data_IF_011228961730
#
_entry.id   IF_011228961730
#
_cell.length_a   1.000
_cell.length_b   1.000
_cell.length_c   1.000
_cell.angle_alpha   90.00
_cell.angle_beta   90.00
_cell.angle_gamma   90.00
#
_symmetry.space_group_name_H-M   'P 1'
#
loop_
_entity.id
_entity.type
_entity.pdbx_description
1 polymer ?
#
# COMPACT_ATOMS: atom_id res chain seq x y z
N UNK A 1 -15.76 11.89 -66.41
CA UNK A 1 -15.50 13.09 -65.58
C UNK A 1 -16.27 12.98 -64.06
N UNK A 2 -15.86 11.89 -63.10
CA UNK A 2 -16.10 11.93 -61.38
C UNK A 2 -14.87 13.20 -60.72
N UNK A 3 -15.88 13.50 -59.91
CA UNK A 3 -14.73 14.35 -59.06
C UNK A 3 -15.34 14.11 -57.98
N UNK A 4 -14.27 13.47 -57.18
CA UNK A 4 -14.23 13.15 -55.76
C UNK A 4 -14.14 13.94 -54.59
N UNK A 5 -15.12 14.21 -54.01
CA UNK A 5 -14.85 15.92 -53.09
C UNK A 5 -14.52 14.62 -51.93
N UNK A 6 -12.58 14.98 -51.32
CA UNK A 6 -12.52 14.72 -50.36
C UNK A 6 -13.57 15.71 -48.77
N UNK A 7 -13.94 15.05 -48.22
CA UNK A 7 -14.23 16.09 -46.96
C UNK A 7 -13.10 15.68 -45.67
N UNK A 8 -12.42 16.64 -45.91
CA UNK A 8 -11.51 16.71 -44.25
C UNK A 8 -12.37 16.61 -43.18
N UNK A 9 -12.46 15.65 -42.22
CA UNK A 9 -12.89 16.02 -41.15
C UNK A 9 -12.13 16.08 -39.93
N UNK A 10 -11.85 17.42 -39.72
CA UNK A 10 -10.97 17.99 -38.59
C UNK A 10 -11.45 17.69 -36.86
N UNK A 11 -10.98 16.41 -36.70
CA UNK A 11 -11.24 16.19 -35.49
C UNK A 11 -10.41 17.19 -34.18
N UNK A 12 -11.12 18.20 -34.13
CA UNK A 12 -10.93 19.10 -32.62
C UNK A 12 -10.52 18.25 -31.33
N UNK A 13 -9.28 18.02 -31.06
CA UNK A 13 -8.84 17.85 -29.73
C UNK A 13 -8.82 18.65 -28.81
N UNK A 14 -9.86 18.57 -27.72
CA UNK A 14 -10.16 19.59 -26.62
C UNK A 14 -9.25 19.67 -25.98
N UNK A 15 -8.04 20.29 -26.17
CA UNK A 15 -6.75 20.46 -24.74
C UNK A 15 -7.79 20.78 -23.61
N UNK A 16 -8.10 19.64 -22.65
CA UNK A 16 -8.23 19.84 -21.40
C UNK A 16 -7.44 20.00 -20.48
N UNK A 17 -7.46 21.60 -20.02
CA UNK A 17 -6.59 22.15 -19.47
C UNK A 17 -6.65 21.94 -17.95
N UNK A 18 -5.71 21.08 -18.08
CA UNK A 18 -5.33 20.06 -16.54
C UNK A 18 -4.91 20.93 -15.62
N UNK A 19 -5.90 21.51 -14.71
CA UNK A 19 -5.39 22.58 -13.09
C UNK A 19 -4.16 21.82 -12.70
N UNK A 20 -3.27 22.86 -12.42
CA UNK A 20 -2.13 22.83 -11.79
C UNK A 20 -2.34 21.76 -10.26
N UNK A 21 -1.77 20.72 -10.06
CA UNK A 21 -2.06 20.05 -9.02
C UNK A 21 -1.77 20.41 -7.82
N UNK A 22 -2.35 20.78 -6.88
CA UNK A 22 -1.72 21.34 -5.62
C UNK A 22 -0.90 20.97 -5.34
N UNK A 23 0.20 21.83 -4.81
CA UNK A 23 2.06 21.84 -4.29
C UNK A 23 1.62 21.40 -2.98
N UNK A 24 2.23 19.99 -3.26
CA UNK A 24 1.95 18.72 -1.83
C UNK A 24 3.54 19.51 -1.21
N UNK A 25 3.15 19.63 -0.12
CA UNK A 25 4.57 19.56 1.39
C UNK A 25 5.72 18.54 1.05
N UNK A 26 6.48 18.99 1.19
CA UNK A 26 7.98 18.71 0.88
C UNK A 26 7.90 16.95 2.20
N UNK A 27 8.00 15.73 1.59
CA UNK A 27 7.94 14.68 2.72
C UNK A 27 9.22 14.88 3.18
N UNK A 28 9.10 14.79 4.36
CA UNK A 28 10.40 14.63 5.29
C UNK A 28 10.69 12.95 5.61
N UNK A 29 11.45 12.50 4.70
CA UNK A 29 12.69 11.83 4.94
C UNK A 29 13.03 11.28 6.46
N UNK A 30 12.07 10.55 7.36
CA UNK A 30 12.73 10.06 8.50
C UNK A 30 14.11 9.78 8.57
N UNK A 31 15.41 9.85 8.86
CA UNK A 31 16.60 9.46 9.27
C UNK A 31 16.68 8.21 10.13
N UNK A 32 15.87 8.22 10.38
CA UNK A 32 15.65 6.62 11.60
C UNK A 32 15.07 5.08 10.93
N UNK A 33 15.16 4.56 11.14
CA UNK A 33 14.81 2.74 10.98
C UNK A 33 13.03 2.56 11.54
N UNK A 34 12.57 2.83 12.30
CA UNK A 34 11.36 2.53 12.56
C UNK A 34 10.43 3.12 11.86
N UNK A 35 9.57 2.18 11.74
CA UNK A 35 8.41 2.56 10.61
C UNK A 35 7.65 1.67 9.89
N UNK A 36 6.74 1.88 9.12
CA UNK A 36 5.63 0.73 8.56
C UNK A 36 6.23 0.51 6.62
N UNK A 37 6.46 -0.75 6.73
CA UNK A 37 7.35 -1.19 4.73
C UNK A 37 6.34 -1.95 4.20
N UNK A 38 6.24 -2.29 3.16
CA UNK A 38 5.66 -3.15 2.30
C UNK A 38 6.63 -3.67 1.21
N UNK A 39 6.69 -4.88 0.89
CA UNK A 39 7.83 -5.28 -0.30
C UNK A 39 6.94 -6.52 -0.36
N UNK A 40 8.14 -7.57 -1.32
CA UNK A 40 7.83 -9.19 -1.70
C UNK A 40 9.05 -9.57 -1.11
N UNK A 41 8.96 -10.86 -0.70
CA UNK A 41 10.41 -11.70 -0.33
C UNK A 41 10.11 -13.03 -1.56
N UNK A 42 11.67 -12.94 -1.83
CA UNK A 42 11.88 -14.07 -2.29
C UNK A 42 10.89 -15.61 -1.86
N UNK A 43 10.71 -15.95 -2.83
CA UNK A 43 9.50 -17.36 -2.56
C UNK A 43 10.19 -18.61 -3.64
N UNK A 44 10.23 -19.84 -3.37
CA UNK A 44 11.03 -20.60 -4.35
C UNK A 44 9.10 -20.85 -4.76
N UNK A 45 8.28 -21.72 -3.74
CA UNK A 45 7.45 -23.22 -3.68
C UNK A 45 6.47 -22.07 -3.58
N UNK A 46 6.07 -20.67 -4.12
CA UNK A 46 4.62 -20.29 -4.28
C UNK A 46 4.84 -18.96 -5.30
N UNK A 47 3.77 -18.78 -6.10
CA UNK A 47 3.81 -17.39 -6.90
C UNK A 47 4.17 -15.81 -6.75
N UNK A 48 3.81 -15.93 -5.01
CA UNK A 48 3.95 -14.05 -4.67
C UNK A 48 4.11 -14.56 -2.92
N UNK A 49 5.16 -14.02 -2.85
CA UNK A 49 4.77 -13.60 -1.03
C UNK A 49 4.85 -12.25 -0.96
N UNK A 50 4.18 -11.18 -0.36
CA UNK A 50 4.08 -9.99 0.15
C UNK A 50 3.74 -9.91 1.61
N UNK A 51 4.69 -8.98 2.12
CA UNK A 51 4.91 -8.55 3.45
C UNK A 51 4.71 -7.41 3.71
N UNK A 52 4.05 -7.10 4.65
CA UNK A 52 4.04 -5.71 5.26
C UNK A 52 4.71 -5.61 6.58
N UNK A 53 5.33 -5.11 7.02
CA UNK A 53 6.04 -5.19 8.46
C UNK A 53 6.20 -3.36 9.32
N UNK A 54 6.15 -3.47 10.70
CA UNK A 54 6.03 -2.62 11.30
C UNK A 54 7.54 -2.87 12.47
N UNK A 55 8.20 -1.70 11.94
CA UNK A 55 9.13 -1.84 13.34
C UNK A 55 9.17 -0.78 13.83
N UNK A 56 9.19 -0.84 15.09
CA UNK A 56 9.00 -0.10 16.64
C UNK A 56 10.45 0.30 16.94
N UNK A 57 9.87 1.54 17.66
CA UNK A 57 10.82 1.97 18.44
C UNK A 57 11.97 1.59 19.44
N UNK A 58 10.75 0.60 20.27
CA UNK A 58 11.16 -0.34 21.16
C UNK A 58 11.97 -1.77 20.73
N UNK A 59 12.46 -1.65 19.25
CA UNK A 59 13.37 -2.79 18.28
C UNK A 59 12.54 -3.86 18.32
N UNK A 60 10.90 -3.79 18.48
CA UNK A 60 9.98 -4.89 18.11
C UNK A 60 9.93 -5.32 16.34
N UNK A 61 9.09 -6.01 15.81
CA UNK A 61 8.44 -6.15 14.88
C UNK A 61 7.48 -6.96 14.94
N UNK A 62 6.36 -6.61 14.09
CA UNK A 62 5.23 -7.03 14.17
C UNK A 62 5.09 -7.12 12.16
N UNK A 63 5.05 -8.12 11.14
CA UNK A 63 5.11 -8.40 9.65
C UNK A 63 3.90 -9.41 9.81
N UNK A 64 2.99 -9.16 8.69
CA UNK A 64 2.07 -10.06 8.13
C UNK A 64 2.40 -10.41 6.61
N UNK A 65 2.28 -11.70 6.41
CA UNK A 65 3.00 -12.12 5.58
C UNK A 65 1.75 -12.76 4.90
N UNK A 66 2.01 -12.17 3.67
CA UNK A 66 0.95 -13.12 2.45
C UNK A 66 1.24 -13.75 1.22
N UNK A 67 1.27 -14.62 1.76
CA UNK A 67 1.56 -16.03 0.54
C UNK A 67 0.76 -16.74 -0.75
N UNK A 68 0.71 -16.64 -1.76
CA UNK A 68 -0.13 -17.00 -2.65
C UNK A 68 0.73 -18.64 -3.46
N UNK A 69 0.03 -19.37 -2.93
CA UNK A 69 -0.05 -20.70 -3.77
C UNK A 69 -0.92 -21.26 -4.35
N UNK A 70 -1.50 -22.17 -4.43
CA UNK A 70 -3.04 -22.81 -4.84
C UNK A 70 -4.29 -21.71 -3.72
N UNK A 71 -3.66 -21.55 -2.59
CA UNK A 71 -4.87 -20.95 -1.96
C UNK A 71 -4.46 -19.55 -1.31
N UNK A 72 -4.97 -18.77 -0.88
CA UNK A 72 -3.88 -17.13 -0.46
C UNK A 72 -4.05 -17.76 1.56
N UNK A 73 -2.34 -17.51 1.65
CA UNK A 73 -2.27 -18.09 3.31
C UNK A 73 -1.91 -16.35 4.05
N UNK A 74 -2.10 -16.01 5.44
CA UNK A 74 -1.74 -15.28 6.10
C UNK A 74 -1.19 -15.27 7.35
N UNK A 75 -0.20 -15.04 7.54
CA UNK A 75 0.59 -15.33 8.70
C UNK A 75 1.01 -13.53 9.32
N UNK A 76 0.88 -14.01 10.71
CA UNK A 76 1.16 -12.78 11.63
C UNK A 76 2.53 -13.38 12.33
N UNK A 77 3.84 -12.32 11.56
CA UNK A 77 5.14 -13.04 12.72
C UNK A 77 5.73 -11.47 13.37
N UNK A 78 5.87 -12.22 14.47
CA UNK A 78 6.45 -11.61 15.69
C UNK A 78 7.91 -11.62 16.06
N UNK A 79 8.57 -10.57 16.30
CA UNK A 79 9.87 -10.86 16.61
C UNK A 79 10.67 -9.19 17.39
N UNK A 80 12.03 -9.16 16.87
CA UNK A 80 13.30 -7.98 17.31
C UNK A 80 13.89 -8.14 15.77
N UNK A 81 14.27 -7.04 15.82
CA UNK A 81 15.10 -6.30 14.55
C UNK A 81 16.51 -5.59 15.64
N UNK A 82 17.60 -5.71 15.02
CA UNK A 82 19.30 -4.86 15.38
C UNK A 82 19.43 -4.28 13.95
N UNK A 83 19.62 -2.42 14.33
CA UNK A 83 20.45 -2.35 13.42
C UNK A 83 21.63 -1.80 13.75
N UNK A 84 22.77 -2.43 12.77
CA UNK A 84 23.99 -1.78 12.88
C UNK A 84 24.30 -1.02 11.57
N UNK A 85 25.62 -0.52 11.31
CA UNK A 85 26.18 0.20 10.60
C UNK A 85 25.78 0.14 8.95
N UNK A 86 25.89 -1.18 8.61
CA UNK A 86 25.39 -1.43 7.59
C UNK A 86 23.86 -2.35 6.67
N UNK A 87 23.69 -2.90 7.94
CA UNK A 87 22.29 -4.00 7.57
C UNK A 87 21.48 -3.73 9.41
N UNK A 88 20.06 -4.06 8.52
CA UNK A 88 18.59 -3.78 9.39
C UNK A 88 18.52 -5.48 9.87
N UNK A 89 19.08 -5.97 10.72
CA UNK A 89 18.56 -7.64 11.31
C UNK A 89 17.37 -8.09 11.66
N UNK A 90 16.50 -8.33 11.29
CA UNK A 90 15.24 -9.00 11.95
C UNK A 90 15.26 -10.29 12.25
N UNK A 91 14.95 -11.34 13.78
CA UNK A 91 14.74 -12.19 13.83
C UNK A 91 13.29 -12.56 14.05
N UNK A 92 12.58 -13.35 13.59
CA UNK A 92 11.04 -13.62 14.04
C UNK A 92 11.10 -14.79 14.85
N UNK A 93 10.16 -14.78 15.87
CA UNK A 93 10.00 -15.80 17.02
C UNK A 93 9.50 -17.02 16.52
N UNK A 94 8.45 -17.11 15.84
CA UNK A 94 7.46 -18.33 15.32
C UNK A 94 8.41 -19.22 14.40
N UNK A 95 9.18 -18.75 13.44
CA UNK A 95 9.90 -20.22 12.56
C UNK A 95 11.11 -20.28 12.69
N UNK A 96 12.17 -19.30 13.64
CA UNK A 96 13.76 -18.86 13.50
C UNK A 96 14.08 -18.17 12.24
N UNK A 97 12.64 -17.24 11.54
CA UNK A 97 13.69 -16.64 10.38
C UNK A 97 14.37 -15.58 10.30
N UNK A 98 15.10 -15.11 9.76
CA UNK A 98 15.69 -14.29 10.02
C UNK A 98 15.91 -12.90 8.42
N UNK A 99 15.61 -12.21 8.82
CA UNK A 99 15.07 -10.72 7.13
C UNK A 99 16.50 -10.62 7.50
N UNK A 100 17.87 -10.15 6.50
CA UNK A 100 18.45 -8.78 6.53
C UNK A 100 18.51 -8.16 5.45
N UNK A 101 17.92 -6.64 5.83
CA UNK A 101 18.07 -5.76 5.29
C UNK A 101 19.42 -4.85 5.20
N UNK A 102 19.35 -4.15 3.81
CA UNK A 102 19.99 -2.90 4.04
C UNK A 102 19.55 -1.23 3.54
N UNK A 103 19.22 -0.48 3.95
CA UNK A 103 18.84 1.04 3.74
C UNK A 103 18.92 1.34 2.88
N UNK A 104 18.38 2.27 1.49
CA UNK A 104 18.36 2.63 0.75
C UNK A 104 17.68 3.88 0.35
N UNK A 105 17.55 4.86 -0.32
CA UNK A 105 17.48 5.92 -0.87
C UNK A 105 15.77 5.81 -0.53
N UNK A 106 15.51 7.44 -0.28
CA UNK A 106 14.30 7.40 0.35
C UNK A 106 13.59 6.59 2.23
N UNK A 107 14.59 6.19 2.80
CA UNK A 107 14.12 5.58 3.57
C UNK A 107 13.59 3.68 3.55
N UNK A 108 13.61 3.42 2.50
CA UNK A 108 13.30 1.94 2.09
C UNK A 108 14.33 0.67 1.87
N UNK A 109 13.93 0.02 2.15
CA UNK A 109 14.44 -1.40 2.68
C UNK A 109 15.08 -2.37 1.24
N UNK A 110 16.38 -3.05 1.11
CA UNK A 110 16.84 -3.41 0.21
C UNK A 110 16.54 -5.02 1.31
N UNK A 111 15.91 -5.95 0.52
CA UNK A 111 16.46 -7.42 1.07
C UNK A 111 17.74 -8.01 0.68
N UNK A 112 18.48 -8.37 1.71
CA UNK A 112 19.76 -9.03 1.40
C UNK A 112 20.11 -10.67 1.73
N UNK A 113 20.40 -11.39 0.72
CA UNK A 113 20.75 -13.11 0.92
C UNK A 113 21.24 -12.71 1.61
N UNK A 114 21.43 -14.03 2.72
CA UNK A 114 22.41 -14.46 4.40
C UNK A 114 23.75 -14.63 3.61
N UNK A 115 24.01 -14.78 2.31
CA UNK A 115 25.40 -14.09 2.21
C UNK A 115 25.82 -12.33 2.15
N UNK A 116 24.71 -11.78 2.30
CA UNK A 116 24.94 -10.57 2.68
C UNK A 116 25.18 -9.39 1.35
N UNK A 117 24.49 -10.26 0.33
CA UNK A 117 25.18 -9.24 -1.39
C UNK A 117 23.03 -9.05 -1.41
N UNK A 118 22.81 -7.78 -1.85
CA UNK A 118 21.47 -7.94 -2.48
C UNK A 118 20.96 -8.82 -2.87
N UNK A 119 19.30 -9.18 -2.99
CA UNK A 119 18.36 -10.23 -3.86
C UNK A 119 18.44 -9.93 -5.05
N UNK A 120 18.30 -10.37 -5.96
CA UNK A 120 17.84 -10.29 -7.64
C UNK A 120 17.24 -11.59 -7.74
N UNK A 121 15.90 -11.44 -8.78
CA UNK A 121 14.90 -11.97 -9.46
C UNK A 121 15.74 -12.50 -10.78
N UNK A 122 15.25 -13.39 -11.33
CA UNK A 122 15.77 -13.91 -12.65
C UNK A 122 15.66 -12.80 -13.55
N UNK A 123 15.04 -11.49 -13.44
CA UNK A 123 14.82 -10.57 -14.29
C UNK A 123 15.81 -9.71 -13.91
N UNK A 124 16.41 -9.37 -12.70
CA UNK A 124 17.47 -8.42 -12.06
C UNK A 124 16.68 -7.82 -11.56
N UNK A 125 15.81 -8.01 -10.88
CA UNK A 125 14.69 -7.36 -10.00
C UNK A 125 14.95 -7.33 -8.86
N UNK A 126 15.35 -6.45 -7.53
CA UNK A 126 15.62 -6.54 -6.26
C UNK A 126 14.16 -6.73 -5.29
N UNK A 127 14.32 -7.18 -4.45
CA UNK A 127 13.49 -7.41 -3.45
C UNK A 127 13.57 -6.06 -2.64
N UNK A 128 12.55 -4.72 -2.98
CA UNK A 128 12.59 -3.51 -2.18
C UNK A 128 11.54 -3.56 -1.42
N UNK A 129 11.75 -2.76 -0.23
CA UNK A 129 10.31 -2.78 1.00
C UNK A 129 10.37 -1.21 0.74
N UNK A 130 9.00 -0.68 0.18
CA UNK A 130 8.87 0.51 0.60
C UNK A 130 7.95 1.27 1.99
N UNK A 131 9.12 2.13 2.14
CA UNK A 131 8.91 3.02 3.38
C UNK A 131 7.42 3.76 2.96
N UNK A 132 6.20 3.20 4.23
CA UNK A 132 4.95 3.80 4.08
C UNK A 132 4.79 5.15 4.83
N UNK A 133 4.72 5.60 4.08
CA UNK A 133 4.69 7.24 4.67
C UNK A 133 2.68 7.59 5.29
N UNK A 134 2.52 8.27 6.21
CA UNK A 134 1.57 8.73 6.59
C UNK A 134 1.18 10.14 5.86
N UNK A 135 0.17 10.01 4.95
CA UNK A 135 -0.39 11.14 4.32
C UNK A 135 -0.60 12.63 4.87
N UNK A 136 -0.21 13.72 4.79
CA UNK A 136 -0.29 14.88 5.74
C UNK A 136 -1.77 15.37 5.39
N UNK A 137 -2.30 14.70 4.15
CA UNK A 137 -3.71 14.96 3.84
C UNK A 137 -4.63 14.70 4.88
N UNK A 138 -5.01 16.01 5.34
CA UNK A 138 -6.21 15.47 6.12
C UNK A 138 -7.97 14.87 5.13
N UNK A 139 -8.35 14.11 5.94
CA UNK A 139 -8.85 13.15 5.12
C UNK A 139 -10.24 14.04 4.82
N UNK A 140 -10.36 14.23 3.40
CA UNK A 140 -11.38 15.07 2.80
C UNK A 140 -13.03 14.95 3.20
N UNK A 141 -13.60 14.78 4.78
CA UNK A 141 -14.55 15.21 5.35
C UNK A 141 -15.71 15.46 4.13
N UNK A 142 -15.89 14.77 3.00
CA UNK A 142 -16.99 14.98 2.27
C UNK A 142 -18.20 15.03 3.13
N UNK A 143 -18.84 16.58 3.99
CA UNK A 143 -20.22 16.82 4.36
C UNK A 143 -21.23 16.64 3.06
N UNK A 144 -21.55 15.15 3.18
CA UNK A 144 -22.76 14.86 2.72
C UNK A 144 -24.00 15.61 3.39
N UNK A 145 -23.87 16.79 2.90
CA UNK A 145 -25.18 18.07 3.70
C UNK A 145 -26.70 16.63 3.35
N UNK A 146 -26.79 16.03 4.08
CA UNK A 146 -28.14 14.98 4.19
C UNK A 146 -29.43 16.16 4.20
N UNK A 147 -30.07 16.19 3.32
CA UNK A 147 -31.32 17.30 2.95
C UNK A 147 -31.92 15.71 3.98
N UNK A 148 -32.34 16.35 4.96
CA UNK A 148 -33.54 15.69 5.85
C UNK A 148 -34.57 16.54 5.17
N UNK A 149 -35.52 15.42 4.82
CA UNK A 149 -37.12 15.45 3.97
C UNK A 149 -37.28 14.79 5.05
N UNK A 150 -38.02 15.53 5.78
CA UNK A 150 -38.69 14.84 7.23
C UNK A 150 -40.43 14.31 6.27
N UNK A 151 -40.60 13.36 5.95
CA UNK A 151 -41.65 12.76 5.37
C UNK A 151 -42.01 12.15 6.49
N UNK A 152 -43.31 12.43 7.60
CA UNK A 152 -43.84 11.65 8.82
C UNK A 152 -44.74 10.92 8.38
N UNK A 153 -44.77 9.50 8.54
CA UNK A 153 -45.91 8.89 8.22
C UNK A 153 -47.07 8.92 8.99
N UNK A 154 -48.05 9.44 9.09
CA UNK A 154 -49.48 9.81 10.21
C UNK A 154 -49.50 8.11 10.37
N UNK A 155 -50.16 7.94 11.84
CA UNK A 155 -50.80 6.75 12.27
C UNK A 155 -52.53 6.48 11.92
N UNK A 156 -52.23 5.24 11.20
CA UNK A 156 -53.93 4.76 10.60
C UNK A 156 -54.06 4.09 11.95
N UNK A 157 -55.11 4.50 12.74
CA UNK A 157 -55.91 3.92 13.53
C UNK A 157 -57.22 3.16 12.40
N UNK A 158 -56.92 1.85 12.81
CA UNK A 158 -57.42 0.46 12.46
C UNK A 158 -58.11 0.15 13.73
N UNK A 159 -59.70 0.84 14.47
CA UNK A 159 -60.25 -0.07 14.83
C UNK A 159 -61.01 -0.76 14.69
N UNK A 160 -60.98 -2.43 15.13
CA UNK A 160 -61.52 -3.16 15.15
C UNK A 160 -62.29 -3.95 16.42
N UNK A 161 -63.65 -3.51 16.74
CA UNK A 161 -63.99 -3.82 17.66
C UNK A 161 -64.88 -5.52 17.17
N UNK A 162 -65.13 -6.42 18.07
CA UNK A 162 -66.11 -7.69 18.03
C UNK A 162 -66.06 -9.06 17.37
N UNK A 163 -65.41 -9.99 18.09
CA UNK A 163 -66.45 -10.50 18.62
C UNK A 163 -66.12 -12.09 19.32
#
# INVERSE_FOLDING_TARGET
MFSLSAAALLVACSEEKSEPLPDLPPVEIPKDVPGLYSGRLPCDDCTSCMVRMTLSEDNSVVATQLTLRDTMETDTLRGSYVVTDSAIKISLSENQLHWNFKRIKFGNLRYMTSAGVPYEDKDGLHADFIRVYKSPLKPIVKNSEASDSSAEPKPVMTDTSKE
#
